data_IF_375914364572
#
_entry.id   IF_375914364572
#
_cell.length_a   1.000
_cell.length_b   1.000
_cell.length_c   1.000
_cell.angle_alpha   90.00
_cell.angle_beta   90.00
_cell.angle_gamma   90.00
#
_symmetry.space_group_name_H-M   'P 1'
#
loop_
_entity.id
_entity.type
_entity.pdbx_description
1 polymer ?
#
# COMPACT_ATOMS: atom_id res chain seq x y z
N UNK A 1 11.71 41.48 -35.46
CA UNK A 1 12.42 40.90 -33.76
C UNK A 1 12.95 39.34 -34.07
N UNK A 2 13.79 38.98 -35.06
CA UNK A 2 14.35 37.50 -35.52
C UNK A 2 14.63 36.78 -33.61
N UNK A 3 14.45 35.63 -33.75
CA UNK A 3 14.68 35.01 -32.88
C UNK A 3 16.00 34.66 -32.50
N UNK A 4 16.46 34.46 -31.43
CA UNK A 4 18.16 33.95 -30.97
C UNK A 4 18.08 32.73 -31.64
N UNK A 5 18.64 32.22 -32.73
CA UNK A 5 19.16 30.97 -33.15
C UNK A 5 20.98 31.15 -32.08
N UNK A 6 20.97 30.55 -31.39
CA UNK A 6 21.76 30.05 -30.59
C UNK A 6 21.43 28.64 -29.69
N UNK A 7 21.86 27.51 -30.11
CA UNK A 7 22.56 26.00 -30.10
C UNK A 7 23.34 25.97 -28.86
N UNK A 8 24.11 26.83 -28.48
CA UNK A 8 25.01 26.93 -26.96
C UNK A 8 24.61 26.51 -25.64
N UNK A 9 23.82 25.31 -25.98
CA UNK A 9 23.50 24.33 -24.42
C UNK A 9 25.11 24.12 -24.15
N UNK A 10 25.50 24.99 -22.77
CA UNK A 10 26.83 24.31 -22.05
C UNK A 10 27.35 22.86 -21.80
N UNK A 11 28.48 22.22 -22.50
CA UNK A 11 28.53 20.76 -22.98
C UNK A 11 28.77 20.27 -21.26
N UNK A 12 27.45 20.00 -20.81
CA UNK A 12 27.92 19.43 -19.72
C UNK A 12 29.09 18.13 -19.62
N UNK A 13 30.29 18.63 -19.09
CA UNK A 13 31.59 17.93 -18.77
C UNK A 13 31.29 16.86 -17.66
N UNK A 14 31.78 15.76 -18.07
CA UNK A 14 31.97 14.59 -17.67
C UNK A 14 31.39 14.82 -15.92
N UNK A 15 30.87 14.43 -15.19
CA UNK A 15 30.41 14.86 -13.54
C UNK A 15 31.36 13.47 -12.86
N UNK A 16 32.11 13.84 -12.15
CA UNK A 16 32.39 12.73 -11.44
C UNK A 16 31.61 11.76 -10.22
N UNK A 17 31.73 10.88 -9.65
CA UNK A 17 30.82 10.51 -8.66
C UNK A 17 30.57 11.14 -7.52
N UNK A 18 31.22 11.60 -6.95
CA UNK A 18 31.13 12.54 -5.68
C UNK A 18 30.36 13.65 -6.13
N UNK A 19 30.65 14.61 -7.42
CA UNK A 19 29.63 15.38 -7.85
C UNK A 19 28.24 14.73 -8.37
N UNK A 20 27.92 13.84 -9.06
CA UNK A 20 26.68 13.40 -8.86
C UNK A 20 26.13 13.01 -7.92
N UNK A 21 26.48 12.79 -6.35
CA UNK A 21 26.51 12.19 -5.27
C UNK A 21 25.29 13.60 -4.63
N UNK A 22 26.66 14.67 -4.58
CA UNK A 22 25.87 15.96 -4.43
C UNK A 22 24.47 16.68 -5.03
N UNK A 23 24.10 15.75 -6.62
CA UNK A 23 23.26 16.05 -7.01
C UNK A 23 21.76 15.21 -7.69
N UNK A 24 22.47 14.02 -6.69
CA UNK A 24 21.07 13.30 -6.10
C UNK A 24 19.96 13.39 -5.47
N UNK A 25 18.98 13.39 -6.40
CA UNK A 25 17.32 13.37 -5.20
C UNK A 25 18.01 13.16 -3.97
N UNK A 26 16.65 13.94 -3.39
CA UNK A 26 16.45 12.84 -1.71
C UNK A 26 15.71 11.98 -1.97
N UNK A 27 15.42 10.80 -1.08
CA UNK A 27 14.41 10.06 -0.93
C UNK A 27 13.64 10.36 -0.74
N UNK A 28 12.74 11.43 -0.41
CA UNK A 28 11.45 12.01 -0.83
C UNK A 28 11.65 12.49 -2.02
N UNK A 29 12.35 13.23 -2.57
CA UNK A 29 12.17 13.69 -4.34
C UNK A 29 11.95 12.31 -4.91
N UNK A 30 12.40 11.37 -4.77
CA UNK A 30 12.66 10.34 -5.43
C UNK A 30 11.19 9.80 -5.77
N UNK A 31 10.30 9.72 -3.99
CA UNK A 31 9.43 8.89 -3.98
C UNK A 31 8.35 9.69 -4.67
N UNK A 32 8.51 10.94 -4.33
CA UNK A 32 7.36 12.12 -5.51
C UNK A 32 7.61 12.04 -7.22
N UNK A 33 8.82 12.09 -7.35
CA UNK A 33 9.04 11.72 -8.66
C UNK A 33 8.04 9.97 -9.02
N UNK A 34 8.18 9.47 -8.27
CA UNK A 34 7.45 7.98 -8.37
C UNK A 34 5.85 8.05 -8.43
N UNK A 35 5.72 8.51 -7.51
CA UNK A 35 4.34 8.86 -7.47
C UNK A 35 3.53 9.58 -8.56
N UNK A 36 4.16 10.60 -8.90
CA UNK A 36 3.47 11.35 -10.18
C UNK A 36 3.78 11.04 -11.57
N UNK A 37 4.94 9.47 -11.96
CA UNK A 37 4.80 8.87 -12.91
C UNK A 37 3.82 7.62 -12.94
N UNK A 38 3.28 7.35 -11.59
CA UNK A 38 2.04 6.47 -11.06
C UNK A 38 0.85 7.08 -11.73
N UNK A 39 1.03 8.81 -12.17
CA UNK A 39 -0.38 9.90 -11.95
C UNK A 39 -1.48 9.94 -10.68
N UNK A 40 -0.06 10.27 -9.77
CA UNK A 40 -0.55 10.26 -8.59
C UNK A 40 0.26 11.23 -7.60
N UNK A 41 0.05 11.49 -6.33
CA UNK A 41 0.34 12.44 -5.13
C UNK A 41 1.16 11.52 -4.07
N UNK A 42 2.27 11.51 -4.12
CA UNK A 42 2.70 10.89 -2.96
C UNK A 42 2.26 11.32 -1.69
N UNK A 43 1.67 10.51 -1.26
CA UNK A 43 0.49 10.12 -0.24
C UNK A 43 0.53 11.01 0.79
N UNK A 44 2.19 11.38 1.74
CA UNK A 44 2.55 12.07 3.12
C UNK A 44 2.01 14.06 2.20
N UNK A 45 1.89 14.26 0.95
CA UNK A 45 1.29 15.45 0.54
C UNK A 45 0.06 16.11 0.62
N UNK A 46 -0.57 14.85 0.76
CA UNK A 46 -2.50 15.14 1.11
C UNK A 46 -2.42 16.09 1.99
N UNK A 47 -1.41 15.48 3.18
CA UNK A 47 -1.58 16.71 4.29
C UNK A 47 -1.87 18.32 4.06
N UNK A 48 -0.47 18.50 3.53
CA UNK A 48 -0.13 19.79 2.82
C UNK A 48 -1.57 19.73 1.91
N UNK A 49 -1.73 19.34 1.30
CA UNK A 49 -2.94 19.65 0.35
C UNK A 49 -4.13 20.00 0.92
N UNK A 50 -4.71 19.12 2.18
CA UNK A 50 -5.78 19.75 2.99
C UNK A 50 -5.50 21.18 3.55
N UNK A 51 -4.10 21.34 4.32
CA UNK A 51 -3.85 22.39 5.06
C UNK A 51 -3.77 23.82 4.11
N UNK A 52 -3.52 23.46 3.33
CA UNK A 52 -3.93 24.75 2.30
C UNK A 52 -4.93 24.84 1.33
N UNK A 53 -6.10 23.54 1.13
CA UNK A 53 -7.02 24.33 0.48
C UNK A 53 -8.28 24.81 2.26
N UNK A 54 -8.24 24.60 3.35
CA UNK A 54 -8.38 25.01 4.39
C UNK A 54 -8.27 26.13 4.41
N UNK A 55 -7.36 26.78 4.62
CA UNK A 55 -6.24 28.25 4.62
C UNK A 55 -6.77 29.12 3.51
N UNK A 56 -7.03 28.77 2.37
CA UNK A 56 -7.45 29.37 1.06
C UNK A 56 -8.86 29.83 1.13
N UNK A 57 -10.16 28.75 1.64
CA UNK A 57 -11.28 28.91 1.85
C UNK A 57 -11.56 29.67 3.36
N UNK A 58 -10.02 30.50 3.53
CA UNK A 58 -10.82 30.98 4.77
C UNK A 58 -10.39 30.66 6.67
N UNK A 59 -10.12 29.48 6.86
CA UNK A 59 -10.13 28.69 8.04
C UNK A 59 -8.85 29.16 8.27
N UNK A 60 -9.10 29.08 9.85
CA UNK A 60 -7.87 29.04 10.37
C UNK A 60 -6.85 28.27 10.67
N UNK A 61 -7.23 27.01 10.92
CA UNK A 61 -6.09 25.84 11.69
C UNK A 61 -6.64 24.66 10.35
N UNK A 62 -5.49 23.93 10.21
CA UNK A 62 -5.22 22.52 10.40
C UNK A 62 -4.44 21.59 10.81
N UNK A 63 -4.59 20.89 11.78
CA UNK A 63 -3.63 19.98 12.21
C UNK A 63 -3.90 18.50 11.47
N UNK A 64 -2.82 17.37 11.95
CA UNK A 64 -2.67 16.26 11.21
C UNK A 64 -1.73 15.62 12.01
N UNK A 65 -2.40 14.48 13.04
CA UNK A 65 -1.61 13.80 13.74
C UNK A 65 -1.23 12.35 12.47
N UNK A 66 -0.32 11.42 12.49
CA UNK A 66 -0.31 10.56 11.95
C UNK A 66 -0.59 9.41 12.40
N UNK A 67 -1.50 8.33 12.37
CA UNK A 67 -2.02 7.40 12.83
C UNK A 67 -1.18 6.26 12.73
N UNK A 68 -0.44 5.50 13.20
CA UNK A 68 0.35 4.20 13.17
C UNK A 68 -0.16 2.86 14.25
N UNK A 69 0.11 1.76 13.84
CA UNK A 69 -0.21 0.17 14.49
C UNK A 69 0.86 0.43 15.95
N UNK A 70 -0.08 -0.25 16.70
CA UNK A 70 0.62 -0.05 18.19
C UNK A 70 -0.12 -1.29 18.79
N UNK A 71 0.58 -2.22 19.14
CA UNK A 71 0.39 -3.72 19.74
C UNK A 71 -0.76 -3.90 19.12
N UNK A 72 -2.66 -4.10 19.35
CA UNK A 72 -3.65 -4.69 19.33
C UNK A 72 -4.58 -2.87 18.49
N UNK A 73 -3.96 -1.99 18.71
CA UNK A 73 -4.58 -0.82 18.35
C UNK A 73 -3.86 -0.08 17.52
N UNK A 74 -4.20 1.22 17.73
CA UNK A 74 -3.28 2.41 17.28
C UNK A 74 -3.03 3.50 17.93
N UNK A 75 -1.59 4.22 17.50
CA UNK A 75 -1.05 5.50 18.49
C UNK A 75 -1.20 6.30 17.65
N UNK A 76 -0.96 8.09 18.03
CA UNK A 76 -0.28 9.09 17.09
C UNK A 76 1.53 9.06 17.64
N UNK A 77 1.93 9.03 16.28
CA UNK A 77 3.24 8.95 15.98
C UNK A 77 4.09 10.05 15.17
N UNK A 78 4.55 10.67 15.78
CA UNK A 78 5.55 11.82 14.35
C UNK A 78 6.25 10.95 13.73
N UNK A 79 6.01 11.14 12.33
CA UNK A 79 7.07 10.53 11.38
C UNK A 79 7.44 11.04 9.99
N UNK A 80 8.86 11.21 9.75
CA UNK A 80 9.48 12.06 8.87
C UNK A 80 8.58 11.30 7.82
N UNK A 81 8.38 12.16 6.46
CA UNK A 81 7.59 11.79 5.53
C UNK A 81 7.88 10.36 4.48
N UNK A 82 7.78 9.36 4.30
CA UNK A 82 8.30 8.34 3.86
C UNK A 82 8.93 7.44 4.87
N UNK A 83 9.07 7.86 5.86
CA UNK A 83 9.14 6.19 7.06
C UNK A 83 7.67 5.20 7.30
N UNK A 84 7.44 5.05 6.51
CA UNK A 84 6.05 4.03 6.81
C UNK A 84 6.87 2.91 6.45
N UNK A 85 5.98 1.73 7.00
CA UNK A 85 6.82 0.25 7.44
C UNK A 85 5.75 -0.50 6.40
N UNK A 86 4.40 -0.04 6.02
CA UNK A 86 3.45 -0.48 4.64
C UNK A 86 2.93 0.00 3.94
N UNK A 87 2.50 0.10 2.94
CA UNK A 87 1.82 0.35 1.77
C UNK A 87 0.62 1.65 1.96
N UNK A 88 0.73 1.83 3.61
CA UNK A 88 -0.27 2.84 3.62
C UNK A 88 0.09 3.26 5.00
N UNK A 89 -0.74 4.89 5.23
CA UNK A 89 -0.86 5.79 5.97
C UNK A 89 -1.71 6.48 6.27
N UNK A 90 -2.27 7.25 7.35
CA UNK A 90 -2.86 7.47 7.78
C UNK A 90 -3.28 8.70 8.51
N UNK A 91 -3.63 9.39 9.00
CA UNK A 91 -4.39 10.63 9.92
C UNK A 91 -5.69 10.81 10.93
N UNK A 92 -5.81 10.98 11.99
CA UNK A 92 -6.31 11.96 13.01
C UNK A 92 -6.17 13.42 12.42
N UNK A 93 -7.29 13.97 11.56
CA UNK A 93 -6.95 15.68 11.05
C UNK A 93 -8.22 16.77 11.60
N UNK A 94 -8.08 17.73 11.90
CA UNK A 94 -8.65 18.76 12.74
C UNK A 94 -9.08 19.88 11.71
N UNK A 95 -9.96 20.40 11.09
CA UNK A 95 -9.99 21.63 9.81
C UNK A 95 -11.09 22.70 10.78
N UNK A 96 -10.33 23.77 10.95
CA UNK A 96 -11.21 24.81 11.66
C UNK A 96 -11.68 25.58 9.91
N UNK A 97 -13.05 25.88 9.65
CA UNK A 97 -13.84 26.68 8.68
C UNK A 97 -14.38 27.62 8.85
N UNK A 98 -14.89 28.06 8.20
CA UNK A 98 -15.73 29.48 8.26
C UNK A 98 -16.73 29.22 9.15
N UNK A 99 -17.45 27.75 8.17
CA UNK A 99 -18.87 27.28 8.92
C UNK A 99 -18.87 26.23 10.02
N UNK A 100 -17.30 25.79 10.83
CA UNK A 100 -17.30 25.12 11.81
C UNK A 100 -15.75 25.71 12.34
N UNK A 101 -16.03 27.36 13.18
CA UNK A 101 -14.64 27.82 13.46
C UNK A 101 -14.15 26.89 14.61
N UNK A 102 -14.93 25.94 15.70
CA UNK A 102 -14.90 25.55 16.38
C UNK A 102 -13.15 23.94 15.84
N UNK A 103 -13.62 23.59 15.09
CA UNK A 103 -13.05 22.63 14.09
C UNK A 103 -13.73 21.42 13.86
N UNK A 104 -13.68 20.71 13.05
CA UNK A 104 -13.74 19.50 12.76
C UNK A 104 -12.90 18.56 12.53
N UNK A 105 -13.58 16.99 13.55
CA UNK A 105 -12.25 16.43 12.88
C UNK A 105 -12.68 15.09 11.91
N UNK A 106 -11.77 14.66 11.50
CA UNK A 106 -11.94 13.38 10.38
C UNK A 106 -10.93 12.08 10.15
N UNK A 107 -10.96 11.36 9.88
CA UNK A 107 -9.55 10.49 9.77
C UNK A 107 -9.48 10.24 8.06
N UNK A 108 -8.58 10.72 7.48
CA UNK A 108 -7.99 10.11 6.12
C UNK A 108 -6.75 8.87 5.86
N UNK A 109 -7.35 7.93 5.69
CA UNK A 109 -6.38 7.04 4.84
C UNK A 109 -6.08 7.25 3.62
N UNK A 110 -5.15 6.76 3.13
CA UNK A 110 -4.33 6.97 1.79
C UNK A 110 -3.56 5.51 1.50
N UNK A 111 -2.87 4.83 0.08
CA UNK A 111 -2.25 4.26 -0.15
C UNK A 111 -0.84 4.77 -0.49
N UNK A 112 -0.20 4.33 -0.10
CA UNK A 112 1.40 4.95 -0.80
C UNK A 112 1.84 3.91 -2.07
N UNK A 113 1.66 4.90 -3.27
CA UNK A 113 1.87 3.87 -4.59
C UNK A 113 3.67 3.85 -4.92
N UNK A 114 4.27 4.44 -3.74
CA UNK A 114 5.58 4.21 -3.70
C UNK A 114 6.33 2.74 -3.34
N UNK A 115 5.41 2.67 -2.55
CA UNK A 115 5.76 1.37 -1.82
C UNK A 115 4.79 -0.13 -2.66
N UNK A 116 5.24 -0.73 -3.32
CA UNK A 116 4.46 -1.69 -3.97
C UNK A 116 3.27 -1.82 -4.86
N UNK A 117 3.48 -0.55 -5.34
CA UNK A 117 2.28 0.30 -5.75
C UNK A 117 0.58 0.23 -5.34
N UNK A 118 1.41 0.57 -4.26
CA UNK A 118 -0.23 0.66 -3.02
C UNK A 118 -0.96 -0.41 -2.63
N UNK A 119 -0.12 -1.45 -3.00
CA UNK A 119 -1.05 -2.83 -3.08
C UNK A 119 -1.56 -3.02 -1.60
N UNK A 120 -2.55 -3.91 -1.46
CA UNK A 120 -2.65 -4.76 -0.16
C UNK A 120 -1.92 -5.81 -0.26
N UNK A 121 -1.28 -6.22 1.16
CA UNK A 121 -0.92 -7.50 1.75
C UNK A 121 -1.18 -6.94 3.22
N UNK A 122 -0.78 -8.29 3.89
CA UNK A 122 -1.04 -8.23 5.51
C UNK A 122 -1.33 -6.97 6.34
N UNK A 123 0.03 -6.49 6.28
CA UNK A 123 0.05 -5.03 7.11
C UNK A 123 -0.87 -4.08 6.43
N UNK A 124 -1.07 -4.14 5.44
CA UNK A 124 -2.07 -2.77 5.30
C UNK A 124 -3.23 -3.38 5.36
N UNK A 125 -3.93 -4.40 4.72
CA UNK A 125 -5.06 -5.03 5.36
C UNK A 125 -5.56 -4.97 6.86
N UNK A 126 -4.55 -5.30 7.82
CA UNK A 126 -4.75 -4.71 9.34
C UNK A 126 -4.53 -3.67 9.72
N UNK A 127 -4.19 -2.50 8.99
CA UNK A 127 -3.47 -1.56 9.31
C UNK A 127 -5.35 -0.55 9.22
N UNK A 128 -5.64 -1.08 7.52
CA UNK A 128 -7.25 -0.24 7.12
C UNK A 128 -8.15 -0.34 7.72
N UNK A 129 -7.89 -2.10 8.40
CA UNK A 129 -9.44 -2.49 9.48
C UNK A 129 -9.45 -1.63 10.64
N UNK A 130 -7.94 -1.18 10.99
CA UNK A 130 -7.98 -0.79 12.41
C UNK A 130 -8.54 0.63 12.63
N UNK A 131 -7.80 1.11 11.34
CA UNK A 131 -8.24 2.47 11.06
C UNK A 131 -9.11 2.95 10.96
N UNK A 132 -10.28 1.86 9.99
CA UNK A 132 -11.71 2.13 9.70
C UNK A 132 -12.38 2.06 11.20
N UNK A 133 -12.11 0.87 11.76
CA UNK A 133 -12.62 0.80 13.28
C UNK A 133 -12.45 1.74 14.21
N UNK A 134 -11.04 2.33 14.25
CA UNK A 134 -11.07 3.97 14.82
C UNK A 134 -11.92 4.88 14.73
N UNK A 135 -12.19 5.24 13.34
CA UNK A 135 -12.95 6.41 12.31
C UNK A 135 -14.23 6.00 13.14
N UNK A 136 -15.01 4.83 12.79
CA UNK A 136 -16.32 4.43 13.39
C UNK A 136 -16.63 4.38 14.76
N UNK A 137 -15.77 3.82 16.15
CA UNK A 137 -15.49 4.18 17.52
C UNK A 137 -15.89 5.36 18.18
N UNK A 138 -15.03 6.50 16.71
CA UNK A 138 -14.99 7.77 17.50
C UNK A 138 -16.36 8.50 17.04
N UNK A 139 -17.00 7.80 15.93
CA UNK A 139 -18.00 8.54 14.92
C UNK A 139 -17.40 9.64 13.94
N UNK A 140 -16.42 9.54 13.87
CA UNK A 140 -15.41 10.31 12.64
C UNK A 140 -15.72 10.12 11.24
N UNK A 141 -15.95 11.06 10.34
CA UNK A 141 -15.74 11.00 8.84
C UNK A 141 -14.42 10.15 8.60
N UNK A 142 -14.72 9.48 7.43
CA UNK A 142 -13.35 8.42 6.94
C UNK A 142 -12.99 8.99 5.70
N UNK A 143 -11.97 9.34 5.20
CA UNK A 143 -11.67 9.85 3.67
C UNK A 143 -10.83 8.76 3.24
N UNK A 144 -10.93 8.19 2.46
CA UNK A 144 -9.98 7.31 1.58
C UNK A 144 -9.73 7.63 0.66
N UNK A 145 -8.21 7.86 0.36
CA UNK A 145 -7.33 8.27 -0.99
C UNK A 145 -6.88 7.02 -1.67
N UNK A 146 -7.90 6.25 -1.96
CA UNK A 146 -7.60 5.28 -2.76
C UNK A 146 -5.92 4.97 -3.84
N UNK A 147 -5.26 5.20 -3.84
CA UNK A 147 -4.23 4.79 -5.18
C UNK A 147 -3.70 3.60 -5.22
N UNK A 148 -4.32 1.76 -5.40
CA UNK A 148 -3.42 0.86 -5.22
C UNK A 148 -3.92 0.11 -6.09
N UNK A 149 -3.20 -1.15 -6.61
CA UNK A 149 -3.11 -1.97 -7.70
C UNK A 149 -3.98 -3.26 -7.59
N UNK A 150 -4.62 -3.06 -6.29
CA UNK A 150 -5.60 -4.26 -5.36
C UNK A 150 -4.71 -4.94 -4.45
N UNK A 151 -5.09 -5.88 -4.20
CA UNK A 151 -4.19 -7.05 -3.61
C UNK A 151 -2.84 -7.36 -4.07
N UNK A 152 -2.35 -8.12 -3.51
CA UNK A 152 -1.46 -8.51 -3.42
C UNK A 152 -0.97 -10.07 -3.91
N UNK A 153 -0.61 -10.30 -5.27
CA UNK A 153 -0.73 -11.38 -5.84
C UNK A 153 0.52 -12.17 -5.65
N UNK A 154 0.72 -13.57 -5.21
CA UNK A 154 2.08 -13.94 -5.58
C UNK A 154 2.00 -15.43 -4.21
N UNK A 155 2.73 -16.11 -4.61
CA UNK A 155 3.35 -17.30 -3.54
C UNK A 155 3.96 -16.62 -1.86
N UNK A 156 3.50 -17.35 -0.87
CA UNK A 156 3.94 -16.73 0.42
C UNK A 156 5.42 -17.11 -0.12
N UNK A 157 6.56 -15.94 0.84
CA UNK A 157 7.72 -16.16 0.27
C UNK A 157 8.61 -17.44 1.20
N UNK A 158 7.90 -17.90 1.94
CA UNK A 158 8.67 -18.72 2.82
C UNK A 158 8.18 -19.95 2.25
N UNK A 159 7.20 -19.81 1.35
CA UNK A 159 6.77 -20.95 0.45
C UNK A 159 7.85 -21.54 -1.21
N UNK A 160 7.79 -20.10 -1.47
CA UNK A 160 8.52 -20.22 -2.69
C UNK A 160 9.91 -20.95 -2.69
N UNK A 161 10.44 -21.13 -1.77
CA UNK A 161 11.76 -21.86 -2.33
C UNK A 161 11.22 -23.16 -2.11
N UNK A 162 10.18 -24.04 -1.66
CA UNK A 162 10.29 -24.99 -0.95
C UNK A 162 8.91 -25.83 -1.66
N UNK A 163 8.02 -25.54 -1.98
CA UNK A 163 6.95 -25.73 -2.90
C UNK A 163 7.57 -26.59 -4.13
N UNK A 164 7.18 -27.81 -4.62
CA UNK A 164 7.14 -28.46 -5.73
C UNK A 164 5.89 -29.00 -6.88
N UNK A 165 5.92 -29.12 -7.92
CA UNK A 165 5.34 -29.43 -9.19
C UNK A 165 5.28 -31.21 -9.10
N UNK A 166 4.22 -31.39 -9.40
CA UNK A 166 3.74 -32.92 -9.79
C UNK A 166 3.45 -32.96 -11.37
N UNK A 167 4.61 -32.95 -12.28
CA UNK A 167 4.37 -32.77 -13.40
C UNK A 167 4.06 -34.24 -14.18
N UNK A 168 2.51 -33.46 -15.28
CA UNK A 168 2.55 -34.78 -15.89
C UNK A 168 3.55 -35.20 -16.89
N UNK A 169 4.40 -34.29 -17.08
CA UNK A 169 5.72 -34.64 -17.80
C UNK A 169 6.76 -33.62 -17.42
N UNK A 170 7.78 -34.09 -16.88
CA UNK A 170 8.83 -32.92 -16.08
C UNK A 170 9.53 -32.35 -17.44
N UNK A 171 9.78 -33.06 -18.93
CA UNK A 171 10.16 -32.56 -20.13
C UNK A 171 9.44 -31.60 -20.77
N UNK A 172 8.13 -32.12 -20.54
CA UNK A 172 7.37 -31.24 -21.21
C UNK A 172 6.12 -30.30 -20.08
N UNK A 173 6.51 -29.08 -19.25
CA UNK A 173 5.68 -28.28 -18.91
C UNK A 173 4.60 -27.83 -19.42
N UNK A 174 4.38 -27.60 -20.44
CA UNK A 174 2.93 -27.50 -21.43
C UNK A 174 1.73 -28.29 -21.27
N UNK A 175 2.61 -29.54 -20.94
CA UNK A 175 1.62 -31.30 -20.64
C UNK A 175 0.72 -30.68 -19.21
N UNK A 176 1.24 -29.52 -18.59
CA UNK A 176 0.16 -29.14 -17.14
C UNK A 176 1.35 -29.97 -16.11
N UNK A 177 0.29 -29.70 -14.97
CA UNK A 177 0.73 -30.52 -13.80
C UNK A 177 -0.84 -31.35 -12.96
N UNK A 178 -0.18 -32.45 -12.00
CA UNK A 178 -1.08 -32.96 -11.32
C UNK A 178 -1.67 -32.28 -10.03
N UNK A 179 -0.66 -31.64 -9.13
CA UNK A 179 -0.46 -31.08 -8.20
C UNK A 179 0.64 -30.50 -7.67
N UNK A 180 0.38 -28.92 -6.67
CA UNK A 180 1.81 -28.63 -6.22
C UNK A 180 2.03 -29.31 -4.60
N UNK A 181 3.19 -29.67 -4.13
CA UNK A 181 3.19 -30.35 -3.17
C UNK A 181 4.44 -30.01 -2.22
N UNK A 182 4.44 -29.82 -0.94
CA UNK A 182 5.84 -29.94 -0.06
C UNK A 182 6.29 -31.35 0.13
N UNK A 183 7.33 -31.35 0.36
CA UNK A 183 8.39 -32.29 1.63
C UNK A 183 7.65 -32.46 3.11
N UNK A 184 7.61 -33.71 3.70
CA UNK A 184 7.43 -33.73 5.24
C UNK A 184 8.08 -32.56 6.00
N UNK A 185 9.67 -32.40 5.55
CA UNK A 185 10.51 -31.73 6.27
C UNK A 185 9.95 -30.18 6.51
N UNK A 186 9.73 -30.11 4.71
CA UNK A 186 9.81 -28.33 4.21
C UNK A 186 8.03 -28.35 5.25
N UNK A 187 6.93 -28.75 4.91
CA UNK A 187 5.80 -28.66 5.64
C UNK A 187 6.38 -27.99 7.09
N UNK A 188 7.01 -29.25 8.02
CA UNK A 188 6.97 -29.18 9.05
C UNK A 188 7.75 -27.70 9.64
N UNK A 189 8.90 -27.62 8.86
CA UNK A 189 9.64 -25.90 8.85
C UNK A 189 8.38 -24.62 8.75
N UNK A 190 7.46 -25.02 8.18
CA UNK A 190 6.35 -23.81 7.40
C UNK A 190 6.03 -23.07 9.47
N UNK A 191 5.35 -21.94 9.21
CA UNK A 191 4.83 -21.57 10.31
C UNK A 191 3.59 -22.17 10.19
N UNK A 192 3.16 -22.41 11.10
CA UNK A 192 1.61 -22.91 11.70
C UNK A 192 0.29 -22.87 10.92
N UNK A 193 -0.41 -23.12 9.64
CA UNK A 193 -1.95 -22.63 8.98
C UNK A 193 -1.04 -21.44 7.49
N UNK A 194 0.23 -21.62 7.55
CA UNK A 194 0.35 -20.99 6.23
C UNK A 194 0.38 -21.56 5.35
N UNK A 195 -0.27 -22.43 5.05
CA UNK A 195 -0.92 -23.68 3.95
C UNK A 195 -1.87 -24.66 4.07
N UNK A 196 -3.09 -25.19 3.62
CA UNK A 196 -3.77 -25.80 3.75
C UNK A 196 -3.71 -27.57 3.21
N UNK A 197 -3.53 -28.33 2.82
CA UNK A 197 -4.10 -29.58 2.30
C UNK A 197 -3.61 -30.86 3.24
N UNK A 198 -2.97 -32.38 2.65
CA UNK A 198 -3.41 -33.29 3.08
C UNK A 198 -1.81 -34.14 3.05
N UNK A 199 -1.39 -34.90 4.32
CA UNK A 199 -0.24 -35.90 3.61
C UNK A 199 -0.83 -37.04 2.51
N UNK A 200 0.13 -37.28 1.63
CA UNK A 200 -0.27 -37.96 0.99
C UNK A 200 0.65 -39.34 0.69
N UNK A 201 1.29 -40.33 1.70
CA UNK A 201 2.77 -40.48 1.47
C UNK A 201 3.40 -40.02 2.31
N UNK A 202 4.74 -39.51 1.70
CA UNK A 202 5.65 -38.64 1.74
C UNK A 202 5.76 -37.42 1.81
N UNK A 203 4.38 -37.01 0.66
CA UNK A 203 4.64 -35.24 0.12
C UNK A 203 3.09 -35.02 1.06
N UNK A 204 3.00 -33.96 1.54
CA UNK A 204 2.12 -33.00 1.60
C UNK A 204 1.62 -32.26 0.44
N UNK A 205 0.26 -32.83 -0.02
CA UNK A 205 -0.57 -32.00 -1.05
C UNK A 205 -0.90 -30.84 -0.45
N UNK A 206 -1.04 -29.95 -1.31
CA UNK A 206 -1.18 -28.61 -1.25
C UNK A 206 -2.51 -28.53 -1.89
N UNK A 207 -3.84 -27.67 -1.34
CA UNK A 207 -5.25 -27.39 -1.40
C UNK A 207 -5.14 -26.19 -1.25
N UNK A 208 -4.51 -25.12 -0.46
CA UNK A 208 -4.55 -23.61 -0.10
C UNK A 208 -3.19 -23.36 0.20
N UNK A 209 -3.33 -21.87 -0.09
CA UNK A 209 -1.67 -21.27 0.59
C UNK A 209 -2.37 -20.43 1.32
N UNK A 210 -2.17 -20.03 2.47
CA UNK A 210 -2.91 -19.01 3.28
C UNK A 210 -2.04 -18.28 3.75
N UNK A 211 -0.77 -17.97 3.81
CA UNK A 211 0.16 -17.19 4.64
C UNK A 211 -0.07 -16.45 5.37
N UNK A 212 0.69 -16.11 6.85
CA UNK A 212 0.66 -15.54 7.61
C UNK A 212 1.76 -14.33 7.81
N UNK A 213 2.81 -14.29 7.08
CA UNK A 213 3.63 -13.14 6.72
C UNK A 213 3.61 -12.00 5.69
N UNK A 214 4.16 -10.82 6.12
CA UNK A 214 4.28 -9.81 5.62
C UNK A 214 4.75 -9.99 4.15
N UNK A 215 3.94 -9.18 2.75
CA UNK A 215 4.75 -9.36 1.31
C UNK A 215 3.46 -10.77 1.12
N UNK A 216 2.86 -11.36 1.91
CA UNK A 216 1.80 -12.33 1.39
C UNK A 216 0.29 -11.65 0.44
N UNK A 217 0.34 -12.18 -0.54
CA UNK A 217 -1.11 -11.03 -1.25
C UNK A 217 -1.97 -11.68 -0.88
N UNK A 218 -3.01 -12.04 -2.35
CA UNK A 218 -4.47 -13.09 -2.63
C UNK A 218 -4.50 -14.29 -1.70
N UNK A 219 -3.39 -15.00 -1.31
CA UNK A 219 -2.97 -15.99 -0.30
C UNK A 219 -3.89 -15.18 1.33
N UNK A 220 -4.11 -14.26 1.29
CA UNK A 220 -4.70 -13.54 2.76
C UNK A 220 -6.10 -13.29 2.10
N UNK A 221 -7.05 -13.86 1.91
CA UNK A 221 -8.78 -13.91 1.71
C UNK A 221 -9.39 -13.28 2.70
N UNK A 222 -8.55 -13.88 3.79
CA UNK A 222 -9.19 -13.56 5.22
C UNK A 222 -8.88 -12.15 5.26
N UNK A 223 -7.96 -10.94 5.43
CA UNK A 223 -7.46 -10.06 5.43
C UNK A 223 -8.67 -9.06 4.08
N UNK A 224 -8.52 -9.19 3.18
CA UNK A 224 -9.08 -8.72 2.26
C UNK A 224 -11.04 -8.63 2.14
N UNK A 225 -11.17 -10.11 2.71
CA UNK A 225 -12.79 -10.03 3.13
C UNK A 225 -12.85 -9.22 4.35
N UNK A 226 -12.15 -8.92 4.99
CA UNK A 226 -11.89 -7.91 6.44
C UNK A 226 -11.73 -6.58 5.86
N UNK A 227 -11.31 -6.15 5.00
CA UNK A 227 -11.44 -5.39 3.92
C UNK A 227 -12.72 -4.43 3.65
N UNK A 228 -13.18 -5.33 2.67
CA UNK A 228 -14.56 -5.34 2.52
C UNK A 228 -16.26 -5.11 3.63
N UNK A 229 -15.56 -6.18 4.81
CA UNK A 229 -16.69 -5.94 5.94
C UNK A 229 -16.64 -4.75 6.38
N UNK A 230 -15.14 -3.86 6.78
CA UNK A 230 -15.42 -2.90 7.61
C UNK A 230 -15.51 -1.56 6.51
N UNK A 231 -15.28 -1.99 5.26
CA UNK A 231 -15.72 -1.06 4.40
C UNK A 231 -17.47 -0.52 4.44
N UNK A 232 -18.00 -1.89 4.45
CA UNK A 232 -19.81 -2.13 4.77
C UNK A 232 -20.25 -1.10 6.01
N UNK A 233 -19.55 -1.65 6.87
CA UNK A 233 -19.45 -1.28 7.90
C UNK A 233 -19.52 0.42 8.04
N UNK A 234 -18.48 0.88 8.03
CA UNK A 234 -18.01 2.35 7.75
C UNK A 234 -19.19 2.81 7.22
N UNK A 235 -19.81 2.18 6.09
CA UNK A 235 -20.50 3.08 4.81
C UNK A 235 -22.01 3.36 5.67
N UNK A 236 -22.45 2.57 6.91
CA UNK A 236 -23.55 2.12 7.86
C UNK A 236 -23.61 3.20 8.64
N UNK A 237 -22.37 3.24 9.39
CA UNK A 237 -22.07 4.02 11.05
C UNK A 237 -21.20 5.46 11.33
N UNK A 238 -20.81 5.76 9.99
CA UNK A 238 -20.03 7.12 9.75
C UNK A 238 -20.23 7.22 8.22
N UNK A 239 -20.10 8.81 8.09
CA UNK A 239 -19.42 9.38 6.68
C UNK A 239 -18.65 8.98 5.89
N UNK A 240 -18.61 8.47 5.09
CA UNK A 240 -17.48 7.66 4.32
C UNK A 240 -17.10 8.53 2.69
N UNK A 241 -16.16 8.90 2.30
CA UNK A 241 -15.74 9.84 0.96
C UNK A 241 -14.53 8.77 0.36
N UNK A 242 -14.50 8.18 -0.90
CA UNK A 242 -13.25 7.47 -1.08
C UNK A 242 -13.29 8.63 -2.52
N UNK A 243 -11.99 8.85 -2.05
CA UNK A 243 -11.61 9.87 -3.48
C UNK A 243 -10.42 8.75 -4.09
N UNK A 244 -10.90 8.19 -5.80
CA UNK A 244 -9.80 7.10 -6.13
C UNK A 244 -9.10 8.02 -7.64
N UNK A 245 -7.52 8.10 -7.38
CA UNK A 245 -6.77 8.16 -7.87
C UNK A 245 -6.03 6.95 -9.00
N UNK A 246 -6.10 7.47 -10.44
CA UNK A 246 -6.39 6.11 -11.17
C UNK A 246 -5.25 5.37 -11.34
N UNK A 247 -5.33 4.22 -10.77
CA UNK A 247 -4.01 3.11 -11.25
C UNK A 247 -4.40 2.47 -12.74
N UNK A 248 -5.74 2.85 -12.78
CA UNK A 248 -6.06 1.41 -14.16
C UNK A 248 -5.69 1.48 -15.34
N UNK A 249 -4.57 2.65 -15.64
CA UNK A 249 -3.82 2.82 -17.02
C UNK A 249 -2.36 2.01 -16.42
N UNK A 250 -1.70 1.53 -15.39
CA UNK A 250 -0.92 1.03 -15.02
C UNK A 250 -1.15 -0.34 -15.19
N UNK A 251 -2.45 -1.18 -14.74
CA UNK A 251 -2.84 -2.35 -14.49
C UNK A 251 -3.49 -2.83 -15.72
N UNK A 252 -3.00 -2.27 -17.30
CA UNK A 252 -3.97 -3.08 -18.57
C UNK A 252 -2.65 -3.95 -18.66
N UNK A 253 -3.31 -5.02 -18.54
CA UNK A 253 -2.19 -6.20 -19.41
C UNK A 253 -1.75 -6.02 -20.38
N UNK A 254 -0.21 -5.54 -20.87
CA UNK A 254 0.43 -5.79 -22.16
C UNK A 254 -0.08 -6.66 -22.94
N UNK A 255 -0.77 -7.00 -23.91
CA UNK A 255 -1.41 -8.13 -24.96
C UNK A 255 -0.25 -8.13 -25.66
#
# INVERSE_FOLDING_TARGET
MAAPTSTDWPTFKSVTKEQADVFSPSPLAKRRATARRAGSTFCYDFVGLFAREVTKEGGDAFVADELVLSGDGLATQAREPGQNDCGMVAWRCAASTKEYPEGREFVVVANDVTYQSGSFGVKEDAFYAKVSQYARSQGLPRIYVACNSGARIGLADELKPKFRVAWVDEKNPQAGYHYLYLTAADYQALPQGSVQGKLVGERFVLDAVVGEKDGIGVENLRGSGTIAGETSRAYEETFTLSYVLSLIHISEPTR
#
